data_IF_490132376387
#
_entry.id   IF_490132376387
#
_cell.length_a   1.000
_cell.length_b   1.000
_cell.length_c   1.000
_cell.angle_alpha   90.00
_cell.angle_beta   90.00
_cell.angle_gamma   90.00
#
_symmetry.space_group_name_H-M   'P 1'
#
loop_
_entity.id
_entity.type
_entity.pdbx_description
1 polymer ?
#
# COMPACT_ATOMS: atom_id res chain seq x y z
N UNK A 1 -11.38 -4.42 -8.79
CA UNK A 1 -9.70 -4.53 -8.72
C UNK A 1 -9.50 -3.79 -7.50
N UNK A 2 -9.05 -4.28 -6.29
CA UNK A 2 -9.15 -2.80 -5.55
C UNK A 2 -7.46 -2.06 -5.91
N UNK A 3 -6.86 -1.08 -6.42
CA UNK A 3 -6.24 -0.81 -6.45
C UNK A 3 -4.82 -0.45 -5.58
N UNK A 4 -3.57 -0.94 -6.12
CA UNK A 4 -2.94 -1.11 -4.67
C UNK A 4 -2.26 0.23 -4.45
N UNK A 5 -2.48 1.01 -4.87
CA UNK A 5 -2.07 2.73 -5.24
C UNK A 5 -3.07 2.80 -3.44
N UNK A 6 -4.50 2.29 -3.04
CA UNK A 6 -4.77 2.97 -2.11
C UNK A 6 -4.54 1.91 -0.81
N UNK A 7 -3.08 1.43 -0.94
CA UNK A 7 -2.14 0.95 0.51
C UNK A 7 -1.07 2.49 1.14
N UNK A 8 -1.20 2.50 2.76
CA UNK A 8 -0.79 3.37 3.33
C UNK A 8 0.11 2.87 4.15
N UNK A 9 1.66 3.22 4.61
CA UNK A 9 2.40 2.79 5.71
C UNK A 9 2.63 3.43 6.34
N UNK A 10 2.42 3.17 7.73
CA UNK A 10 3.16 3.82 9.40
C UNK A 10 4.23 3.20 9.60
N UNK A 11 4.84 3.61 10.21
CA UNK A 11 6.26 3.36 11.62
C UNK A 11 5.44 2.87 12.60
N UNK A 12 5.69 1.42 13.35
CA UNK A 12 5.05 0.83 14.56
C UNK A 12 5.96 1.92 15.50
N UNK A 13 5.44 2.17 16.41
CA UNK A 13 5.86 3.07 17.86
C UNK A 13 6.67 1.88 18.62
N UNK A 14 6.26 0.47 18.41
CA UNK A 14 7.08 -0.16 19.40
C UNK A 14 8.14 -0.67 18.33
N UNK A 15 7.87 -1.91 17.76
CA UNK A 15 9.30 -2.55 17.03
C UNK A 15 9.35 -1.66 15.84
N UNK A 16 9.28 -0.74 15.41
CA UNK A 16 9.88 0.20 13.95
C UNK A 16 9.24 -0.55 12.79
N UNK A 17 8.75 -1.69 12.70
CA UNK A 17 7.74 -1.98 11.39
C UNK A 17 7.38 -0.66 10.54
N UNK A 18 7.03 -1.23 9.76
CA UNK A 18 6.59 -0.41 8.61
C UNK A 18 4.96 -1.75 8.49
N UNK A 19 4.23 -1.82 8.84
CA UNK A 19 3.00 -2.38 8.62
C UNK A 19 2.45 -1.48 7.29
N UNK A 20 1.81 -2.14 6.38
CA UNK A 20 0.79 -1.97 5.40
C UNK A 20 -0.80 -1.23 5.71
N UNK A 21 -1.25 -0.56 5.31
CA UNK A 21 -2.93 -0.33 5.64
C UNK A 21 -3.90 0.86 4.57
N UNK A 22 -4.89 -0.12 4.65
CA UNK A 22 -6.06 0.72 3.52
C UNK A 22 -5.85 2.18 3.69
N UNK A 23 -5.78 3.19 2.67
CA UNK A 23 -5.67 4.49 2.99
C UNK A 23 -7.11 5.17 3.84
N UNK A 24 -6.84 5.52 4.60
CA UNK A 24 -8.37 6.22 5.38
C UNK A 24 -8.46 5.71 6.84
N UNK A 25 -7.82 4.23 7.28
CA UNK A 25 -7.92 4.15 8.43
C UNK A 25 -6.98 4.85 9.64
N UNK A 26 -7.93 4.85 10.66
CA UNK A 26 -7.74 5.69 11.84
C UNK A 26 -6.39 5.16 12.56
N UNK A 27 -6.27 3.94 12.99
CA UNK A 27 -5.26 3.33 13.26
C UNK A 27 -5.02 1.80 12.16
N UNK A 28 -3.60 1.29 12.79
CA UNK A 28 -3.35 0.18 12.38
C UNK A 28 -2.78 -0.57 13.48
N UNK A 29 -3.26 -2.00 13.92
CA UNK A 29 -2.10 -3.36 14.64
C UNK A 29 -0.85 -3.60 14.04
N UNK A 30 0.03 -3.42 14.70
CA UNK A 30 1.45 -4.15 14.01
C UNK A 30 1.00 -5.64 13.88
N UNK A 31 1.23 -6.37 13.20
CA UNK A 31 1.54 -7.75 12.43
C UNK A 31 2.54 -8.39 13.80
N UNK A 32 3.52 -7.96 13.64
CA UNK A 32 4.60 -8.41 14.22
C UNK A 32 4.85 -8.26 15.68
N UNK A 33 3.80 -7.02 16.50
CA UNK A 33 4.05 -7.21 17.71
C UNK A 33 3.01 -6.70 18.55
N UNK A 34 1.67 -6.51 17.74
CA UNK A 34 0.35 -6.34 17.89
C UNK A 34 -0.20 -4.61 18.37
N UNK A 35 0.92 -3.88 18.61
CA UNK A 35 1.04 -2.11 18.77
C UNK A 35 -0.13 -1.89 18.35
N UNK A 36 -0.67 -0.88 18.63
CA UNK A 36 -1.76 -0.31 18.01
C UNK A 36 -1.01 1.19 17.67
N UNK A 37 -1.05 1.53 16.63
CA UNK A 37 -0.40 2.63 16.27
C UNK A 37 -1.87 3.90 15.34
N UNK A 38 -1.77 4.97 16.44
CA UNK A 38 -2.79 5.76 15.31
C UNK A 38 -2.32 6.80 14.48
N UNK A 39 -3.21 6.93 13.66
CA UNK A 39 -2.80 7.40 12.07
C UNK A 39 -3.16 8.98 11.95
N UNK A 40 -2.83 9.71 11.81
CA UNK A 40 -2.66 11.47 12.16
C UNK A 40 -1.77 12.12 11.18
N UNK A 41 -1.67 13.35 11.28
CA UNK A 41 -1.26 14.10 9.88
C UNK A 41 0.05 14.15 10.10
N UNK A 42 0.52 13.87 11.13
CA UNK A 42 1.98 13.99 11.07
C UNK A 42 2.77 12.47 10.80
N UNK A 43 1.65 11.39 10.52
CA UNK A 43 2.39 10.09 10.22
C UNK A 43 1.68 9.88 8.50
N UNK A 44 0.49 10.94 8.47
CA UNK A 44 -0.16 10.01 7.11
C UNK A 44 1.11 10.16 5.68
N UNK A 45 1.60 9.01 5.41
CA UNK A 45 2.41 9.16 4.36
C UNK A 45 1.75 8.72 3.19
N UNK A 46 2.12 9.70 1.98
CA UNK A 46 1.69 9.48 0.70
C UNK A 46 1.30 8.36 0.08
N UNK A 47 0.30 7.92 -0.65
CA UNK A 47 0.07 6.10 -1.46
C UNK A 47 1.43 5.57 -1.47
N UNK A 48 1.55 4.73 -1.68
CA UNK A 48 2.62 3.60 -1.86
C UNK A 48 3.27 4.14 -3.27
N UNK A 49 2.18 3.79 -4.00
CA UNK A 49 2.91 4.51 -5.54
C UNK A 49 3.23 5.86 -5.60
N UNK A 50 2.90 6.95 -4.73
CA UNK A 50 3.69 8.01 -4.74
C UNK A 50 5.40 7.73 -3.87
N UNK A 51 5.07 7.09 -2.59
CA UNK A 51 6.32 6.81 -2.14
C UNK A 51 7.30 6.12 -2.73
N UNK A 52 6.94 5.23 -3.84
CA UNK A 52 8.05 4.33 -4.52
C UNK A 52 8.29 4.65 -5.86
N UNK A 53 7.68 5.97 -6.61
CA UNK A 53 8.50 6.99 -7.62
C UNK A 53 7.69 6.10 -9.01
N UNK A 54 6.80 5.07 -8.53
CA UNK A 54 6.03 4.01 -9.40
C UNK A 54 4.93 4.89 -10.31
N UNK A 55 4.85 5.41 -11.26
CA UNK A 55 3.66 5.78 -12.10
C UNK A 55 2.40 5.08 -12.03
N UNK A 56 1.36 5.47 -11.33
CA UNK A 56 0.29 5.05 -11.38
C UNK A 56 -0.03 3.78 -12.55
N UNK A 57 -0.12 2.62 -12.20
CA UNK A 57 -0.42 1.75 -13.28
C UNK A 57 -1.77 2.45 -14.53
N UNK A 58 -1.10 2.39 -16.01
CA UNK A 58 -2.01 2.87 -16.95
C UNK A 58 -3.34 2.14 -16.64
N UNK A 59 -4.37 2.89 -16.31
CA UNK A 59 -5.86 2.97 -16.12
C UNK A 59 -6.45 1.69 -17.06
N UNK A 60 -5.69 0.98 -18.34
CA UNK A 60 -6.38 0.76 -19.47
C UNK A 60 -5.20 -0.49 -19.92
N UNK A 61 -4.35 -1.49 -19.10
CA UNK A 61 -3.70 -2.54 -19.53
C UNK A 61 -4.68 -3.81 -19.49
N UNK A 62 -5.69 -3.76 -19.90
CA UNK A 62 -6.58 -4.94 -19.36
C UNK A 62 -6.42 -5.29 -20.90
N UNK A 63 -5.79 -6.60 -20.89
CA UNK A 63 -5.72 -7.68 -22.58
C UNK A 63 -4.28 -7.39 -23.35
N UNK A 64 -3.38 -8.47 -23.37
CA UNK A 64 -2.57 -8.65 -24.68
C UNK A 64 -1.26 -8.88 -23.90
N UNK A 65 -1.06 -10.03 -23.64
CA UNK A 65 -0.62 -11.01 -25.07
C UNK A 65 -0.14 -12.72 -23.90
N UNK A 66 -0.93 -13.22 -23.23
CA UNK A 66 -0.66 -13.99 -22.94
C UNK A 66 -1.45 -15.42 -23.59
N UNK A 67 -1.87 -15.06 -24.69
CA UNK A 67 -1.94 -16.44 -25.54
C UNK A 67 -0.90 -16.36 -27.15
N UNK A 68 0.26 -16.47 -26.98
CA UNK A 68 1.20 -16.79 -27.84
C UNK A 68 0.62 -18.17 -27.64
N UNK A 69 -0.26 -18.43 -29.06
CA UNK A 69 -0.24 -19.85 -29.23
C UNK A 69 0.78 -20.59 -29.66
N UNK A 70 0.88 -21.80 -28.67
CA UNK A 70 2.18 -22.65 -29.59
C UNK A 70 1.54 -23.20 -30.98
N UNK A 71 2.76 -23.01 -32.21
CA UNK A 71 2.63 -23.70 -33.27
C UNK A 71 3.87 -24.24 -32.89
#
# INVERSE_FOLDING_TARGET
MQSADQVGQVKCGSCAVLPMYPYGASSVRCSSCQFVTEIGEHNKRPPWSVQQGHPPPPANAVHETAYVRRA
#
